data_IF_029497228067
#
_entry.id   IF_029497228067
#
_cell.length_a   1.000
_cell.length_b   1.000
_cell.length_c   1.000
_cell.angle_alpha   90.00
_cell.angle_beta   90.00
_cell.angle_gamma   90.00
#
_symmetry.space_group_name_H-M   'P 1'
#
loop_
_entity.id
_entity.type
_entity.pdbx_description
1 polymer ?
#
# COMPACT_ATOMS: atom_id res chain seq x y z
N UNK A 1 37.81 30.50 -57.39
CA UNK A 1 37.57 29.28 -56.49
C UNK A 1 37.24 29.31 -54.78
N UNK A 2 35.52 29.58 -55.20
CA UNK A 2 35.23 29.40 -54.07
C UNK A 2 34.24 28.06 -53.19
N UNK A 3 35.38 27.73 -52.19
CA UNK A 3 35.17 26.34 -51.29
C UNK A 3 33.66 26.27 -50.53
N UNK A 4 32.87 25.88 -50.94
CA UNK A 4 31.54 26.04 -49.81
C UNK A 4 31.85 24.75 -48.65
N UNK A 5 31.95 25.54 -47.21
CA UNK A 5 31.62 24.44 -46.22
C UNK A 5 30.30 23.98 -45.91
N UNK A 6 30.22 22.73 -45.90
CA UNK A 6 28.84 22.46 -45.53
C UNK A 6 28.92 21.87 -43.94
N UNK A 7 28.69 22.93 -43.56
CA UNK A 7 27.90 22.36 -41.84
C UNK A 7 27.26 21.33 -41.88
N UNK A 8 27.22 20.15 -41.24
CA UNK A 8 26.95 19.02 -40.81
C UNK A 8 25.93 19.52 -39.37
N UNK A 9 25.10 20.33 -39.46
CA UNK A 9 24.24 20.12 -38.14
C UNK A 9 24.10 18.68 -37.69
N UNK A 10 24.43 17.68 -36.69
CA UNK A 10 23.94 16.48 -36.06
C UNK A 10 23.07 17.23 -34.75
N UNK A 11 21.57 17.08 -34.71
CA UNK A 11 20.89 17.20 -34.15
C UNK A 11 20.62 16.14 -33.04
N UNK A 12 21.12 16.09 -32.01
CA UNK A 12 21.11 14.91 -31.17
C UNK A 12 19.62 15.12 -30.60
N UNK A 13 18.49 14.57 -30.77
CA UNK A 13 17.03 14.44 -30.04
C UNK A 13 17.52 13.71 -29.00
N UNK A 14 17.89 14.03 -27.64
CA UNK A 14 17.37 13.94 -26.60
C UNK A 14 15.92 13.06 -26.23
N UNK A 15 15.69 12.06 -26.41
CA UNK A 15 14.43 11.42 -26.25
C UNK A 15 14.59 11.45 -24.68
N UNK A 16 14.20 12.49 -23.84
CA UNK A 16 14.33 12.32 -22.31
C UNK A 16 13.11 11.23 -22.18
N UNK A 17 13.19 9.96 -22.38
CA UNK A 17 11.89 9.22 -21.63
C UNK A 17 11.59 9.80 -20.34
N UNK A 18 10.06 10.51 -20.26
CA UNK A 18 9.63 11.13 -19.08
C UNK A 18 9.04 10.02 -18.83
N UNK A 19 10.26 9.30 -17.57
CA UNK A 19 9.38 8.06 -16.16
C UNK A 19 7.81 9.15 -16.06
N UNK A 20 7.21 8.89 -15.94
CA UNK A 20 5.96 8.91 -15.29
C UNK A 20 5.51 8.48 -14.06
N UNK A 21 6.24 9.47 -13.09
CA UNK A 21 6.30 9.22 -11.96
C UNK A 21 4.60 9.76 -11.17
N UNK A 22 4.25 8.84 -10.77
CA UNK A 22 2.73 8.98 -10.23
C UNK A 22 3.04 9.10 -8.28
N UNK A 23 2.00 10.30 -8.08
CA UNK A 23 2.35 10.70 -7.03
C UNK A 23 2.02 9.22 -5.84
N UNK A 24 2.65 9.41 -4.67
CA UNK A 24 3.01 8.34 -4.38
C UNK A 24 2.38 8.71 -2.43
N UNK A 25 1.37 8.51 -1.99
CA UNK A 25 0.99 8.72 -0.31
C UNK A 25 0.36 7.66 0.08
N UNK A 26 0.35 6.45 0.30
CA UNK A 26 0.24 5.52 0.88
C UNK A 26 1.01 4.85 2.54
N UNK A 27 -0.14 5.12 3.74
CA UNK A 27 1.03 4.29 4.86
C UNK A 27 -0.08 3.38 5.64
N UNK A 28 0.66 2.19 6.08
CA UNK A 28 0.08 0.92 6.15
C UNK A 28 0.18 0.77 7.77
N UNK A 29 -0.05 -0.01 8.73
CA UNK A 29 0.28 -0.29 10.31
C UNK A 29 -0.38 -1.22 10.44
N UNK A 30 0.15 -2.17 11.24
CA UNK A 30 -0.50 -3.17 12.08
C UNK A 30 -0.56 -2.90 13.53
N UNK A 31 -1.57 -3.60 14.53
CA UNK A 31 -1.09 -3.29 16.11
C UNK A 31 -1.89 -4.63 16.38
N UNK A 32 -0.87 -4.70 17.10
CA UNK A 32 -1.66 -6.36 17.92
C UNK A 32 -2.15 -5.95 19.29
N UNK A 33 -3.48 -6.67 19.65
CA UNK A 33 -4.02 -6.93 20.88
C UNK A 33 -3.33 -8.15 21.75
N UNK A 34 -3.47 -7.79 23.25
CA UNK A 34 -2.86 -8.42 24.15
C UNK A 34 -4.05 -10.22 24.57
N UNK A 35 -4.94 -9.71 23.50
CA UNK A 35 -6.45 -10.87 23.82
C UNK A 35 -5.96 -11.55 22.32
N UNK A 36 -4.88 -11.66 21.75
CA UNK A 36 -4.77 -12.03 20.11
C UNK A 36 -5.33 -12.33 19.31
N UNK A 37 -6.00 -10.55 18.88
CA UNK A 37 -6.20 -10.15 17.70
C UNK A 37 -5.36 -9.12 17.13
N UNK A 38 -5.44 -8.74 16.07
CA UNK A 38 -4.39 -7.93 15.44
C UNK A 38 -5.63 -7.11 14.20
N UNK A 39 -4.72 -5.62 14.39
CA UNK A 39 -5.78 -4.75 13.51
C UNK A 39 -4.63 -4.28 12.62
N UNK A 40 -5.09 -4.44 11.75
CA UNK A 40 -4.50 -3.26 10.21
C UNK A 40 -5.45 -2.28 9.50
N UNK A 41 -4.29 -1.57 9.39
CA UNK A 41 -4.82 -0.33 8.49
C UNK A 41 -4.13 0.08 7.66
N UNK A 42 -4.71 1.40 6.91
CA UNK A 42 -4.13 2.05 5.61
C UNK A 42 -4.53 3.13 5.41
N UNK A 43 -4.05 4.14 4.95
CA UNK A 43 -4.76 5.09 4.21
C UNK A 43 -4.35 4.73 2.54
N UNK A 44 -5.39 5.32 2.13
CA UNK A 44 -5.14 5.53 0.50
C UNK A 44 -5.39 7.00 -0.47
N UNK A 45 -3.88 7.44 -0.74
CA UNK A 45 -3.74 8.76 -1.22
C UNK A 45 -3.22 8.68 -3.10
N UNK A 46 -3.94 9.60 -3.63
CA UNK A 46 -3.97 9.73 -4.99
C UNK A 46 -4.36 10.84 -5.61
N UNK A 47 -3.58 11.72 -6.98
CA UNK A 47 -4.10 12.68 -7.50
C UNK A 47 -4.83 12.78 -8.48
N UNK A 48 -5.67 11.82 -8.68
CA UNK A 48 -6.59 10.95 -9.45
C UNK A 48 -7.75 10.36 -9.22
N UNK A 49 -8.92 10.79 -9.27
CA UNK A 49 -10.18 10.08 -8.83
C UNK A 49 -10.50 8.50 -8.84
N UNK A 50 -9.80 7.44 -7.42
CA UNK A 50 -10.13 6.09 -7.91
C UNK A 50 -11.19 5.66 -8.09
N UNK A 51 -11.97 6.27 -7.85
CA UNK A 51 -13.44 5.83 -8.05
C UNK A 51 -13.91 4.35 -7.40
N UNK A 52 -13.03 4.07 -6.12
CA UNK A 52 -13.23 2.71 -5.16
C UNK A 52 -14.52 2.44 -4.49
N UNK A 53 -14.56 1.39 -4.44
CA UNK A 53 -16.08 0.72 -3.84
C UNK A 53 -15.22 -0.36 -2.47
N UNK A 54 -16.12 -0.92 -1.99
CA UNK A 54 -16.00 -1.80 -1.25
C UNK A 54 -16.74 -3.23 -2.07
N UNK A 55 -15.88 -4.07 -2.47
CA UNK A 55 -16.19 -5.26 -3.18
C UNK A 55 -16.20 -6.55 -2.44
N UNK A 56 -17.30 -7.40 -2.16
CA UNK A 56 -17.42 -8.25 -1.71
C UNK A 56 -17.32 -9.39 -2.47
N UNK A 57 -16.08 -10.54 -3.14
CA UNK A 57 -16.17 -11.63 -3.71
C UNK A 57 -16.02 -12.82 -3.11
N UNK A 58 -17.50 -13.82 -3.11
CA UNK A 58 -18.05 -15.14 -2.44
C UNK A 58 -16.57 -16.26 -2.89
N UNK A 59 -16.61 -16.95 -1.92
CA UNK A 59 -15.91 -18.67 -1.86
C UNK A 59 -15.95 -18.77 -3.60
N UNK A 60 -15.40 -19.82 -4.59
CA UNK A 60 -15.58 -20.70 -5.99
C UNK A 60 -15.73 -19.24 -7.15
N UNK A 61 -15.62 -18.22 -7.10
CA UNK A 61 -15.53 -16.73 -7.46
C UNK A 61 -14.38 -17.43 -8.75
N UNK A 62 -14.59 -17.35 -10.17
CA UNK A 62 -13.62 -17.78 -11.25
C UNK A 62 -13.18 -16.60 -11.69
N UNK A 63 -11.63 -16.27 -11.40
CA UNK A 63 -10.93 -15.05 -11.50
C UNK A 63 -10.42 -15.38 -13.37
N UNK A 64 -10.78 -14.52 -14.19
CA UNK A 64 -9.87 -14.49 -15.33
C UNK A 64 -8.50 -13.85 -15.20
N UNK A 65 -7.04 -14.71 -15.46
CA UNK A 65 -6.24 -13.98 -15.33
C UNK A 65 -5.72 -13.18 -16.99
N UNK A 66 -5.18 -12.04 -16.31
CA UNK A 66 -4.03 -11.13 -17.44
C UNK A 66 -3.42 -11.42 -18.10
N UNK A 67 -2.95 -12.14 -19.10
CA UNK A 67 -1.32 -12.00 -19.56
C UNK A 67 -0.46 -11.04 -19.48
N UNK A 68 1.06 -11.04 -19.95
CA UNK A 68 1.77 -10.55 -20.07
C UNK A 68 1.46 -8.70 -20.90
N UNK A 69 0.63 -9.39 -21.87
CA UNK A 69 0.25 -8.04 -22.96
C UNK A 69 -1.03 -7.42 -22.92
N UNK A 70 -1.20 -7.75 -21.42
CA UNK A 70 -2.94 -6.92 -20.67
C UNK A 70 -4.18 -7.69 -21.40
N UNK A 71 -4.05 -8.93 -21.80
CA UNK A 71 -5.16 -9.67 -22.57
C UNK A 71 -5.62 -10.72 -21.51
N UNK A 72 -7.35 -10.51 -21.67
CA UNK A 72 -7.76 -11.35 -20.23
C UNK A 72 -7.69 -12.83 -21.10
N UNK A 73 -7.52 -13.85 -19.67
CA UNK A 73 -7.84 -14.92 -20.20
C UNK A 73 -6.23 -15.82 -20.57
N UNK A 74 -5.03 -14.82 -20.64
CA UNK A 74 -4.06 -15.23 -21.34
C UNK A 74 -3.18 -15.53 -20.37
N UNK A 75 -3.32 -14.94 -18.85
CA UNK A 75 -2.91 -15.08 -17.80
C UNK A 75 -2.84 -16.19 -16.82
N UNK A 76 -2.40 -16.32 -15.82
CA UNK A 76 -3.22 -17.39 -14.76
C UNK A 76 -4.50 -17.33 -14.38
N UNK A 77 -5.82 -17.80 -14.41
CA UNK A 77 -6.77 -17.98 -14.14
C UNK A 77 -6.90 -19.04 -12.75
N UNK A 78 -7.81 -18.43 -11.84
CA UNK A 78 -7.63 -19.12 -10.88
C UNK A 78 -9.53 -19.28 -10.03
N UNK A 79 -9.90 -20.38 -9.14
CA UNK A 79 -10.92 -19.73 -8.35
C UNK A 79 -10.64 -19.75 -7.41
N UNK A 80 -11.36 -18.68 -6.28
CA UNK A 80 -11.24 -18.44 -5.30
C UNK A 80 -11.70 -19.23 -3.98
N UNK A 81 -10.44 -19.79 -3.22
CA UNK A 81 -10.95 -20.15 -1.93
C UNK A 81 -11.57 -19.69 -0.82
N UNK A 82 -11.24 -18.53 -1.06
CA UNK A 82 -11.48 -17.66 0.38
C UNK A 82 -12.49 -17.00 -0.28
N UNK A 83 -13.61 -16.43 0.57
CA UNK A 83 -14.21 -14.79 0.71
C UNK A 83 -13.18 -13.87 0.80
N UNK A 84 -13.82 -12.83 0.43
CA UNK A 84 -12.91 -11.61 0.15
C UNK A 84 -13.55 -10.12 0.65
N UNK A 85 -13.20 -9.45 1.30
CA UNK A 85 -14.04 -8.05 1.48
C UNK A 85 -12.82 -7.37 0.91
N UNK A 86 -12.74 -5.88 0.43
CA UNK A 86 -11.85 -5.29 0.51
C UNK A 86 -12.11 -4.10 -0.51
N UNK A 87 -11.09 -2.80 -0.67
CA UNK A 87 -11.12 -2.28 -1.66
C UNK A 87 -10.86 -2.21 -3.36
N UNK A 88 -11.73 -1.52 -4.47
CA UNK A 88 -11.07 -2.00 -5.96
C UNK A 88 -10.67 -0.35 -5.60
N UNK A 89 -10.50 -0.50 -6.97
CA UNK A 89 -10.33 0.83 -8.16
C UNK A 89 -10.66 0.89 -9.26
N UNK A 90 -11.68 1.99 -9.62
CA UNK A 90 -12.01 2.32 -11.34
C UNK A 90 -13.48 1.16 -10.90
N UNK A 91 -13.97 0.53 -10.03
CA UNK A 91 -15.15 -0.41 -9.85
C UNK A 91 -14.76 -1.63 -10.88
N UNK A 92 -13.02 -1.99 -10.97
CA UNK A 92 -12.82 -2.87 -11.67
C UNK A 92 -12.45 -4.16 -10.73
N UNK A 93 -12.44 -5.59 -10.76
CA UNK A 93 -12.82 -6.62 -10.27
C UNK A 93 -11.74 -6.80 -10.03
N UNK A 94 -10.72 -6.18 -8.82
CA UNK A 94 -9.49 -6.76 -8.40
C UNK A 94 -9.46 -5.76 -7.08
N UNK A 95 -8.62 -6.26 -6.18
CA UNK A 95 -8.34 -5.21 -5.08
C UNK A 95 -7.19 -4.53 -4.83
N UNK A 96 -7.32 -3.45 -4.18
CA UNK A 96 -5.89 -2.71 -3.82
C UNK A 96 -5.55 -2.85 -2.50
N UNK A 97 -6.57 -2.94 -1.35
CA UNK A 97 -6.95 -3.06 -0.40
C UNK A 97 -7.84 -4.28 0.46
N UNK A 98 -7.72 -5.07 0.97
CA UNK A 98 -8.64 -5.85 1.92
C UNK A 98 -8.28 -7.20 2.30
N UNK A 99 -9.13 -7.94 2.95
CA UNK A 99 -9.00 -9.06 3.79
C UNK A 99 -9.69 -10.32 3.26
N UNK A 100 -9.26 -11.69 3.51
CA UNK A 100 -10.44 -12.80 3.67
C UNK A 100 -10.98 -13.30 4.81
N UNK A 101 -12.18 -14.24 4.62
CA UNK A 101 -12.65 -14.65 5.32
C UNK A 101 -11.59 -15.56 6.44
N UNK A 102 -10.28 -16.23 6.13
CA UNK A 102 -9.20 -16.38 7.11
C UNK A 102 -8.53 -15.36 7.81
N UNK A 103 -8.61 -13.90 7.28
CA UNK A 103 -8.50 -13.00 8.10
C UNK A 103 -6.94 -12.45 7.94
N UNK A 104 -6.15 -13.31 6.82
CA UNK A 104 -5.27 -12.40 5.90
C UNK A 104 -5.61 -11.41 5.21
N UNK A 105 -4.95 -10.22 5.60
CA UNK A 105 -5.15 -9.00 5.14
C UNK A 105 -4.13 -7.85 4.56
N UNK A 106 -4.26 -7.06 3.64
CA UNK A 106 -3.18 -6.28 3.29
C UNK A 106 -3.49 -5.50 2.07
N UNK A 107 -2.33 -4.62 1.75
CA UNK A 107 -2.52 -3.78 0.67
C UNK A 107 -1.64 -3.31 -0.48
N UNK A 108 -2.05 -3.34 -1.64
CA UNK A 108 -0.95 -2.86 -2.83
C UNK A 108 -0.55 -1.31 -2.54
N UNK A 109 0.48 -0.93 -2.03
CA UNK A 109 0.91 0.43 -2.09
C UNK A 109 2.14 1.02 -3.12
N UNK A 110 1.67 2.29 -3.84
CA UNK A 110 2.48 2.50 -4.79
C UNK A 110 3.51 2.64 -4.89
N UNK A 111 4.75 2.25 -5.97
CA UNK A 111 6.04 2.45 -5.82
C UNK A 111 6.82 1.91 -7.31
N UNK A 112 6.58 3.42 -7.90
CA UNK A 112 6.85 3.43 -9.51
C UNK A 112 8.08 3.82 -9.34
N UNK A 113 9.05 3.98 -8.63
CA UNK A 113 10.48 4.23 -9.01
C UNK A 113 11.54 3.30 -8.45
N UNK A 114 11.02 1.97 -7.73
CA UNK A 114 11.59 0.77 -7.31
C UNK A 114 11.25 -0.20 -8.16
N UNK A 115 9.83 -0.58 -8.35
CA UNK A 115 8.93 -2.15 -8.40
C UNK A 115 9.70 -1.75 -10.11
N UNK A 116 10.04 -3.30 -10.49
CA UNK A 116 10.39 -3.79 -11.54
C UNK A 116 10.19 -5.41 -11.64
N UNK A 117 8.77 -5.31 -12.09
CA UNK A 117 8.19 -7.04 -12.53
C UNK A 117 9.14 -7.77 -13.53
N UNK A 118 9.02 -9.29 -13.04
CA UNK A 118 9.54 -10.56 -13.84
C UNK A 118 9.09 -10.46 -15.56
N UNK A 119 10.51 -10.74 -16.29
CA UNK A 119 9.89 -11.11 -17.78
C UNK A 119 9.69 -12.59 -17.51
N UNK A 120 8.42 -12.75 -18.38
CA UNK A 120 7.65 -14.09 -18.54
C UNK A 120 7.94 -14.93 -19.52
N UNK A 121 8.95 -15.83 -19.51
CA UNK A 121 9.21 -16.66 -20.71
C UNK A 121 8.29 -17.41 -21.17
N UNK A 122 8.63 -17.38 -22.45
CA UNK A 122 7.69 -18.10 -23.34
C UNK A 122 6.73 -19.49 -22.78
N UNK A 123 5.76 -19.30 -23.35
CA UNK A 123 5.03 -20.60 -22.82
C UNK A 123 4.89 -20.62 -21.13
N UNK A 124 5.06 -19.63 -20.40
CA UNK A 124 5.14 -19.30 -18.94
C UNK A 124 4.09 -18.62 -18.67
N UNK A 125 3.05 -18.02 -19.64
CA UNK A 125 2.06 -16.76 -19.53
C UNK A 125 0.68 -17.55 -18.76
N UNK A 126 0.52 -18.59 -18.72
CA UNK A 126 -0.67 -18.84 -17.67
C UNK A 126 -0.39 -19.44 -16.19
N UNK A 127 0.96 -19.34 -16.18
CA UNK A 127 1.40 -19.26 -14.68
C UNK A 127 1.99 -18.03 -14.05
N UNK A 128 1.99 -16.77 -15.14
CA UNK A 128 1.70 -15.64 -14.72
C UNK A 128 0.67 -14.60 -14.55
N UNK A 129 1.11 -13.69 -13.61
CA UNK A 129 -0.85 -12.64 -12.96
C UNK A 129 0.03 -11.17 -13.16
N UNK A 130 -1.14 -10.75 -13.54
CA UNK A 130 -0.74 -9.27 -13.81
C UNK A 130 -0.79 -8.71 -12.02
N UNK A 131 -0.16 -7.11 -12.46
CA UNK A 131 0.11 -6.26 -11.12
C UNK A 131 -1.01 -6.05 -10.41
N UNK A 132 -1.86 -5.75 -10.80
CA UNK A 132 -3.69 -5.18 -10.50
C UNK A 132 -4.29 -6.28 -9.77
N UNK A 133 -3.75 -7.66 -10.13
CA UNK A 133 -4.20 -8.60 -9.90
C UNK A 133 -3.99 -9.68 -8.82
N UNK A 134 -2.73 -9.27 -8.21
CA UNK A 134 -1.65 -9.64 -7.32
C UNK A 134 -2.14 -10.24 -6.10
N UNK A 135 -2.80 -8.64 -5.45
CA UNK A 135 -3.71 -9.21 -4.32
C UNK A 135 -4.63 -9.62 -3.97
N UNK A 136 -5.57 -9.50 -5.08
CA UNK A 136 -6.89 -10.68 -5.40
C UNK A 136 -6.60 -12.40 -5.20
N UNK A 137 -5.42 -12.27 -6.29
CA UNK A 137 -5.02 -14.00 -6.09
C UNK A 137 -4.60 -14.37 -5.02
N UNK A 138 -3.85 -13.17 -4.01
CA UNK A 138 -3.40 -13.86 -2.57
C UNK A 138 -4.60 -14.04 -1.67
N UNK A 139 -5.36 -12.65 -1.71
CA UNK A 139 -6.62 -13.08 -0.78
C UNK A 139 -7.71 -13.67 -1.09
N UNK A 140 -7.82 -14.40 -2.19
CA UNK A 140 -8.67 -15.46 -2.35
C UNK A 140 -8.31 -17.01 -2.58
N UNK A 141 -6.62 -17.18 -2.30
CA UNK A 141 -6.10 -18.79 -2.34
C UNK A 141 -5.42 -18.81 -1.15
N UNK A 142 -5.00 -17.90 -0.26
CA UNK A 142 -4.25 -18.17 1.10
C UNK A 142 -4.35 -17.51 2.24
N UNK A 143 -4.62 -18.58 3.48
CA UNK A 143 -4.83 -18.11 4.69
C UNK A 143 -4.11 -17.67 5.96
N UNK A 144 -2.62 -17.62 5.15
CA UNK A 144 -1.47 -17.27 6.28
C UNK A 144 -0.35 -16.75 5.17
N UNK A 145 0.64 -15.58 5.77
CA UNK A 145 1.55 -15.22 5.12
C UNK A 145 3.03 -16.26 4.57
N UNK A 146 2.66 -17.38 5.25
CA UNK A 146 3.79 -18.35 5.33
C UNK A 146 3.28 -19.04 3.67
N UNK A 147 1.78 -19.42 3.54
CA UNK A 147 1.54 -19.94 2.09
C UNK A 147 2.01 -19.06 0.98
N UNK A 148 1.88 -17.62 1.45
CA UNK A 148 1.81 -16.83 0.30
C UNK A 148 3.82 -16.73 0.31
N UNK A 149 4.63 -16.90 0.94
CA UNK A 149 5.60 -16.90 0.99
C UNK A 149 6.06 -18.19 0.49
N UNK A 150 5.97 -19.69 0.11
CA UNK A 150 6.06 -20.66 -0.24
C UNK A 150 5.06 -20.45 -1.99
N UNK A 151 4.08 -19.59 -1.89
CA UNK A 151 3.69 -19.79 -2.72
C UNK A 151 4.26 -18.82 -4.25
N UNK A 152 4.55 -17.99 -3.90
CA UNK A 152 4.52 -16.87 -4.85
C UNK A 152 6.36 -17.00 -5.66
N UNK A 153 7.13 -17.84 -5.13
CA UNK A 153 7.99 -17.99 -6.19
C UNK A 153 8.27 -19.13 -7.16
N UNK A 154 6.89 -19.54 -6.98
CA UNK A 154 6.35 -20.56 -8.06
C UNK A 154 5.44 -19.72 -9.04
N UNK A 155 5.57 -18.67 -9.51
CA UNK A 155 4.90 -17.99 -10.33
C UNK A 155 5.39 -16.90 -11.10
N UNK A 156 5.02 -16.10 -11.88
CA UNK A 156 5.72 -14.77 -12.39
C UNK A 156 4.40 -13.97 -12.14
N UNK A 157 5.05 -12.56 -12.07
CA UNK A 157 4.48 -11.64 -11.97
C UNK A 157 4.53 -10.67 -13.04
N UNK A 158 3.93 -10.28 -14.11
CA UNK A 158 4.32 -9.72 -15.36
C UNK A 158 4.25 -8.37 -15.21
N UNK A 159 4.99 -7.31 -16.53
CA UNK A 159 4.80 -6.11 -16.65
C UNK A 159 3.35 -5.95 -17.42
N UNK A 160 2.35 -6.46 -17.32
CA UNK A 160 0.81 -6.36 -18.21
C UNK A 160 0.33 -4.42 -17.95
N UNK A 161 0.13 -4.56 -18.52
CA UNK A 161 -0.52 -2.87 -18.48
C UNK A 161 -1.46 -2.54 -18.34
N UNK A 162 -2.29 -1.65 -17.59
CA UNK A 162 -3.49 -1.65 -17.52
C UNK A 162 -4.00 -0.24 -17.95
N UNK A 163 -4.91 -0.32 -18.80
CA UNK A 163 -5.39 0.84 -19.36
C UNK A 163 -5.83 1.99 -18.82
N UNK A 164 -7.00 1.26 -18.08
CA UNK A 164 -7.30 2.57 -16.48
C UNK A 164 -6.27 3.17 -15.62
N UNK A 165 -5.08 2.89 -15.84
CA UNK A 165 -3.50 3.20 -15.03
C UNK A 165 -3.57 3.88 -16.16
N UNK A 166 -3.00 3.71 -17.03
CA UNK A 166 -2.32 4.44 -18.17
C UNK A 166 -0.73 3.56 -18.56
N UNK A 167 -0.82 2.02 -18.37
CA UNK A 167 0.52 1.66 -17.73
C UNK A 167 0.64 0.42 -17.12
N UNK A 168 1.70 0.14 -16.42
CA UNK A 168 1.79 -0.95 -15.84
C UNK A 168 1.75 -0.04 -14.29
N UNK A 169 0.97 -1.02 -13.42
CA UNK A 169 0.69 -0.13 -12.31
C UNK A 169 1.88 -0.63 -11.41
N UNK A 170 2.70 -0.08 -10.77
CA UNK A 170 4.02 0.02 -10.00
C UNK A 170 3.73 -0.46 -8.72
N UNK A 171 3.49 -1.12 -7.69
CA UNK A 171 3.25 -1.52 -6.24
C UNK A 171 4.07 -2.62 -5.77
N UNK A 172 4.20 -2.20 -4.71
CA UNK A 172 4.72 -3.26 -3.47
C UNK A 172 3.65 -4.05 -2.57
N UNK A 173 3.74 -4.92 -2.13
CA UNK A 173 2.67 -5.05 -1.29
C UNK A 173 2.93 -5.91 -0.30
N UNK A 174 2.04 -5.28 1.03
CA UNK A 174 2.31 -5.82 2.60
C UNK A 174 0.78 -6.86 2.88
N UNK A 175 1.34 -7.39 3.77
CA UNK A 175 0.38 -8.74 4.11
C UNK A 175 0.45 -8.96 5.95
N UNK A 176 -0.76 -9.36 6.54
CA UNK A 176 -0.54 -9.21 7.79
C UNK A 176 -1.80 -10.93 8.20
N UNK A 177 -1.22 -11.52 8.98
CA UNK A 177 -2.28 -13.04 9.16
C UNK A 177 -2.63 -12.93 11.06
N UNK A 178 -4.01 -13.49 10.95
CA UNK A 178 -3.73 -13.34 12.56
C UNK A 178 -2.98 -14.49 13.61
N UNK A 179 -1.97 -15.28 12.84
CA UNK A 179 -1.14 -16.01 13.55
C UNK A 179 0.67 -15.23 13.87
N UNK A 180 0.04 -13.50 13.22
CA UNK A 180 1.39 -13.22 14.21
C UNK A 180 2.20 -12.79 12.50
N UNK A 181 2.14 -13.70 11.38
CA UNK A 181 2.98 -13.33 10.08
C UNK A 181 2.73 -11.88 9.97
N UNK A 182 3.75 -11.13 9.14
CA UNK A 182 3.54 -10.04 8.38
C UNK A 182 4.87 -9.82 7.58
N UNK A 183 4.85 -9.64 6.38
CA UNK A 183 5.71 -9.30 5.03
C UNK A 183 5.18 -8.40 4.02
N UNK A 184 6.59 -7.91 3.12
CA UNK A 184 6.36 -7.05 2.53
C UNK A 184 6.49 -7.59 1.36
N UNK A 185 6.23 -7.90 0.38
CA UNK A 185 6.30 -8.54 -1.51
C UNK A 185 6.95 -7.23 -2.08
N UNK A 186 7.82 -6.96 -2.77
CA UNK A 186 8.56 -6.35 -3.87
C UNK A 186 9.08 -7.19 -4.85
N UNK A 187 8.72 -6.71 -6.04
CA UNK A 187 9.68 -6.82 -7.33
C UNK A 187 10.83 -5.77 -7.63
N UNK A 188 11.90 -5.95 -7.36
CA UNK A 188 13.38 -5.47 -7.57
C UNK A 188 14.16 -5.74 -8.68
N UNK A 189 14.25 -5.07 -9.81
CA UNK A 189 15.05 -5.40 -10.75
C UNK A 189 14.50 -6.96 -11.25
N UNK A 190 13.32 -7.08 -11.42
CA UNK A 190 12.87 -7.98 -12.23
C UNK A 190 13.18 -9.50 -11.34
N UNK A 191 12.98 -8.86 -10.07
CA UNK A 191 13.16 -10.30 -8.68
C UNK A 191 12.22 -10.18 -7.62
N UNK A 192 11.79 -11.05 -6.91
CA UNK A 192 11.13 -11.20 -6.13
C UNK A 192 11.73 -11.07 -4.70
N UNK A 193 11.48 -10.02 -4.00
CA UNK A 193 11.93 -10.02 -3.07
C UNK A 193 10.76 -9.99 -1.70
N UNK A 194 10.71 -11.18 -0.69
CA UNK A 194 9.85 -10.86 0.60
C UNK A 194 10.90 -11.07 1.92
N UNK A 195 10.26 -9.86 2.16
CA UNK A 195 11.00 -9.17 3.77
C UNK A 195 9.98 -9.48 4.55
N UNK A 196 10.41 -10.02 6.05
CA UNK A 196 9.92 -10.04 7.26
C UNK A 196 9.41 -8.38 7.72
N UNK A 197 8.54 -7.84 8.15
CA UNK A 197 8.07 -6.81 8.46
C UNK A 197 7.48 -6.64 9.88
N UNK A 198 9.15 -6.57 10.23
CA UNK A 198 8.78 -6.40 12.33
C UNK A 198 8.54 -5.23 12.61
N UNK A 199 8.44 -4.04 11.84
CA UNK A 199 8.15 -3.25 12.23
C UNK A 199 6.45 -2.71 12.10
N UNK A 200 6.10 -3.47 10.95
CA UNK A 200 4.24 -3.53 11.09
C UNK A 200 3.68 -2.18 10.52
N UNK A 201 4.95 -1.53 9.85
CA UNK A 201 4.98 -0.18 8.74
C UNK A 201 5.23 -0.71 7.28
N UNK A 202 4.31 0.35 6.57
CA UNK A 202 4.53 0.20 5.12
C UNK A 202 4.17 1.53 4.82
N UNK A 203 4.91 2.02 3.81
CA UNK A 203 4.42 3.31 2.81
C UNK A 203 4.89 2.88 1.95
N UNK A 204 5.48 4.12 0.94
CA UNK A 204 5.73 3.92 -0.52
C UNK A 204 7.04 3.85 -0.84
N UNK A 205 7.25 4.47 -1.77
CA UNK A 205 9.24 4.32 -2.39
C UNK A 205 10.07 5.02 -1.16
N UNK A 206 11.34 4.72 -1.32
CA UNK A 206 11.89 3.69 -1.68
C UNK A 206 11.49 2.17 -1.31
N UNK A 207 12.68 1.25 -1.62
CA UNK A 207 12.22 0.03 -1.23
C UNK A 207 12.70 -0.03 0.15
N UNK A 208 11.91 -1.36 0.58
CA UNK A 208 11.48 -1.37 2.60
C UNK A 208 12.78 -1.78 3.37
N UNK A 209 13.47 -2.42 2.39
CA UNK A 209 15.14 -2.37 2.90
C UNK A 209 15.81 -1.25 3.23
N UNK A 210 15.38 -0.32 2.56
CA UNK A 210 15.76 1.36 2.50
C UNK A 210 15.49 1.73 3.88
N UNK A 211 14.04 1.54 4.00
CA UNK A 211 13.35 2.11 5.32
C UNK A 211 13.62 1.76 6.54
N UNK A 212 13.88 0.63 6.66
CA UNK A 212 14.63 -0.19 7.48
C UNK A 212 15.98 -0.01 7.87
N UNK A 213 16.89 0.75 7.27
CA UNK A 213 18.13 1.10 7.01
C UNK A 213 17.63 2.78 7.88
N UNK A 214 16.92 3.48 7.45
CA UNK A 214 16.34 4.43 7.49
C UNK A 214 16.29 4.84 8.94
N UNK A 215 15.44 4.50 9.47
CA UNK A 215 14.62 4.68 11.11
C UNK A 215 15.74 4.56 11.81
N UNK A 216 17.35 3.57 11.43
CA UNK A 216 18.10 3.89 12.01
C UNK A 216 18.77 4.91 13.01
N UNK A 217 17.98 5.95 12.03
CA UNK A 217 18.80 7.47 12.17
C UNK A 217 17.91 8.23 13.28
N UNK A 218 16.83 7.40 14.13
CA UNK A 218 15.67 8.37 14.75
C UNK A 218 15.58 7.20 15.69
N UNK A 219 16.53 6.41 16.20
CA UNK A 219 17.00 5.73 17.28
C UNK A 219 16.84 6.32 18.77
N UNK A 220 17.32 7.44 18.31
CA UNK A 220 16.75 8.79 19.79
C UNK A 220 15.37 8.97 20.42
N UNK A 221 14.37 9.12 19.27
CA UNK A 221 13.14 9.49 19.40
C UNK A 221 12.41 8.38 20.24
N UNK A 222 11.39 8.75 20.97
CA UNK A 222 10.29 7.84 21.67
C UNK A 222 9.51 8.72 22.36
N UNK A 223 8.26 8.13 22.70
CA UNK A 223 7.25 8.51 23.81
C UNK A 223 7.47 9.02 24.75
N UNK A 224 8.70 9.02 25.53
CA UNK A 224 9.21 9.23 26.88
C UNK A 224 9.83 10.71 26.60
N UNK A 225 9.45 11.47 27.50
CA UNK A 225 10.04 12.97 27.39
C UNK A 225 11.70 12.74 28.12
N UNK A 226 12.18 14.23 27.08
CA UNK A 226 13.43 13.95 27.94
C UNK A 226 13.68 14.37 29.07
N UNK A 227 14.55 14.54 29.92
CA UNK A 227 14.99 15.36 31.39
C UNK A 227 15.93 16.66 30.61
N UNK A 228 14.90 17.22 31.54
CA UNK A 228 16.10 19.10 31.44
C UNK A 228 17.22 18.72 31.44
N UNK A 229 17.95 19.45 30.24
CA UNK A 229 19.14 20.26 30.41
C UNK A 229 20.12 20.60 31.30
N UNK A 230 21.26 20.17 31.91
CA UNK A 230 21.51 20.79 33.17
C UNK A 230 23.08 21.11 32.92
N UNK A 231 23.49 22.57 32.90
CA UNK A 231 24.34 23.22 32.13
C UNK A 231 25.36 24.08 33.44
N UNK A 232 26.14 23.98 33.82
CA UNK A 232 26.98 24.87 35.46
C UNK A 232 25.64 25.05 36.30
N UNK A 233 24.46 24.23 36.74
CA UNK A 233 23.65 24.24 37.47
C UNK A 233 22.79 25.06 37.42
N UNK A 234 22.65 25.39 35.94
CA UNK A 234 21.50 26.41 35.58
C UNK A 234 20.49 25.19 34.43
N UNK A 235 19.66 24.93 35.03
CA UNK A 235 18.94 23.73 34.47
C UNK A 235 17.38 24.80 33.19
N UNK A 236 17.66 24.04 32.01
CA UNK A 236 17.28 24.13 30.63
C UNK A 236 16.02 22.94 30.87
N UNK A 237 14.51 23.53 30.88
CA UNK A 237 13.54 22.26 30.88
C UNK A 237 12.96 22.40 29.50
N UNK A 238 12.41 21.58 29.25
CA UNK A 238 11.62 21.25 27.65
C UNK A 238 10.40 22.17 27.42
N UNK A 239 10.26 22.71 26.76
CA UNK A 239 9.46 24.05 26.51
C UNK A 239 7.77 23.31 26.74
N UNK A 240 7.74 21.70 26.70
CA UNK A 240 5.95 21.01 26.54
C UNK A 240 6.32 19.59 26.52
N UNK A 241 5.61 18.99 27.10
CA UNK A 241 5.54 17.56 27.32
C UNK A 241 5.37 16.96 25.65
N UNK A 242 5.54 15.75 25.28
CA UNK A 242 6.20 15.00 23.87
C UNK A 242 6.99 15.47 23.22
N UNK A 243 8.64 16.50 24.08
CA UNK A 243 9.81 16.38 23.36
C UNK A 243 10.31 14.72 23.27
N UNK A 244 10.45 14.19 23.61
CA UNK A 244 10.86 12.83 23.04
C UNK A 244 10.58 12.49 21.69
N UNK A 245 9.88 12.80 20.83
CA UNK A 245 9.82 13.12 19.80
C UNK A 245 9.83 14.30 18.81
N UNK A 246 10.53 15.12 19.62
CA UNK A 246 11.18 17.06 19.02
C UNK A 246 12.15 16.45 17.67
N UNK A 247 11.74 16.74 16.39
CA UNK A 247 12.51 16.08 15.70
C UNK A 247 12.30 15.28 14.59
N UNK A 248 10.94 14.77 14.78
CA UNK A 248 10.37 13.39 14.22
C UNK A 248 10.05 14.11 12.83
N UNK A 249 10.46 13.42 11.93
CA UNK A 249 9.94 14.40 10.76
C UNK A 249 8.43 14.88 10.30
N UNK A 250 7.87 15.41 9.58
CA UNK A 250 6.74 15.90 9.58
C UNK A 250 6.01 15.93 8.16
N UNK A 251 6.86 15.81 7.28
CA UNK A 251 6.33 16.16 5.71
C UNK A 251 5.42 14.88 5.32
N UNK A 252 4.84 14.89 3.96
CA UNK A 252 4.26 14.27 3.46
C UNK A 252 5.20 12.82 2.15
N UNK A 253 6.39 13.18 2.69
CA UNK A 253 7.43 12.52 1.72
C UNK A 253 7.27 10.50 2.56
N UNK A 254 7.11 9.90 1.76
CA UNK A 254 7.05 8.04 1.84
C UNK A 254 8.13 8.05 2.99
N UNK A 255 8.94 8.21 2.92
CA UNK A 255 9.97 8.22 4.02
C UNK A 255 10.17 8.76 5.57
N UNK A 256 9.57 10.02 5.38
CA UNK A 256 8.72 11.20 6.48
C UNK A 256 7.71 10.39 7.45
N UNK A 257 6.51 9.44 6.31
CA UNK A 257 5.23 8.82 7.00
C UNK A 257 5.91 7.64 7.61
N UNK A 258 6.85 6.94 6.86
CA UNK A 258 7.22 5.58 7.75
C UNK A 258 8.01 6.27 8.52
N UNK A 259 8.78 7.16 9.08
CA UNK A 259 9.36 7.18 10.68
C UNK A 259 8.47 7.28 11.42
N UNK A 260 7.29 8.02 10.98
CA UNK A 260 6.54 8.68 11.98
C UNK A 260 5.44 7.42 11.96
N UNK A 261 4.88 6.84 11.58
CA UNK A 261 4.26 5.85 11.34
C UNK A 261 5.06 4.98 12.77
N UNK A 262 6.04 4.31 12.05
CA UNK A 262 7.01 3.55 12.79
C UNK A 262 7.12 3.80 14.46
N UNK A 263 7.09 5.29 14.61
CA UNK A 263 7.54 5.91 15.91
C UNK A 263 5.70 5.69 16.62
N UNK A 264 5.26 6.04 16.08
CA UNK A 264 3.57 5.74 16.71
C UNK A 264 3.04 4.15 16.90
N UNK A 265 3.61 3.25 16.36
CA UNK A 265 3.69 2.02 15.90
C UNK A 265 4.43 1.37 17.54
N UNK A 266 5.51 1.59 17.26
CA UNK A 266 6.26 1.26 18.58
C UNK A 266 6.11 1.40 19.66
N UNK A 267 5.59 3.01 19.83
CA UNK A 267 5.25 3.60 21.00
C UNK A 267 3.92 3.20 21.87
N UNK A 268 3.53 2.41 20.83
CA UNK A 268 1.87 1.98 21.67
C UNK A 268 1.77 1.34 22.23
N UNK A 269 1.00 1.37 23.43
CA UNK A 269 1.33 -0.11 24.52
C UNK A 269 0.21 -1.34 24.20
N UNK A 270 1.61 -2.22 24.22
CA UNK A 270 0.95 -3.53 23.63
C UNK A 270 -0.20 -4.57 24.93
N UNK A 271 -0.22 -3.58 26.18
CA UNK A 271 -1.44 -3.94 26.77
C UNK A 271 -2.45 -3.82 26.76
N UNK A 272 -3.24 -3.62 25.98
CA UNK A 272 -4.34 -3.12 25.15
C UNK A 272 -5.45 -4.55 24.42
N UNK A 273 -6.86 -4.42 24.34
CA UNK A 273 -7.44 -5.45 23.89
C UNK A 273 -7.38 -4.89 22.47
N UNK A 274 -7.39 -5.89 21.72
CA UNK A 274 -7.51 -5.81 19.95
C UNK A 274 -9.03 -4.33 19.63
N UNK A 275 -9.97 -4.05 20.37
CA UNK A 275 -10.98 -3.03 20.51
C UNK A 275 -10.05 -1.76 20.43
N UNK A 276 -9.45 -1.57 21.68
CA UNK A 276 -8.90 -0.62 21.94
C UNK A 276 -7.63 -0.76 20.68
N UNK A 277 -7.07 -0.78 20.47
CA UNK A 277 -6.11 -1.33 19.25
C UNK A 277 -6.77 -0.53 17.78
N UNK A 278 -7.79 -1.34 17.57
CA UNK A 278 -8.72 -0.86 16.53
C UNK A 278 -9.19 0.79 16.86
N UNK A 279 -8.99 1.37 17.86
CA UNK A 279 -9.33 3.00 17.96
C UNK A 279 -7.98 3.82 17.60
N UNK A 280 -7.15 3.08 18.20
CA UNK A 280 -5.50 3.70 18.11
C UNK A 280 -5.36 3.83 17.24
N UNK A 281 -5.42 2.43 16.09
CA UNK A 281 -5.35 2.68 14.47
C UNK A 281 -6.10 3.96 13.92
N UNK A 282 -7.30 3.75 13.89
CA UNK A 282 -7.61 5.48 13.43
C UNK A 282 -7.07 6.51 14.08
N UNK A 283 -6.67 6.09 15.12
CA UNK A 283 -5.88 7.72 15.49
C UNK A 283 -4.44 7.85 14.90
N UNK A 284 -3.96 7.24 14.75
CA UNK A 284 -2.48 6.62 14.19
C UNK A 284 -2.36 7.46 12.64
N UNK A 285 -3.76 6.72 12.01
CA UNK A 285 -3.93 6.82 10.78
C UNK A 285 -4.32 8.43 10.20
N UNK A 286 -5.10 9.16 11.38
CA UNK A 286 -5.30 10.70 11.03
C UNK A 286 -4.25 11.33 11.22
N UNK A 287 -3.18 11.01 11.50
CA UNK A 287 -1.59 11.58 11.31
C UNK A 287 -1.57 11.41 9.54
N UNK A 288 -2.08 10.85 9.08
CA UNK A 288 -1.31 10.17 7.42
C UNK A 288 -2.30 11.02 6.77
N UNK A 289 -3.37 11.36 6.95
CA UNK A 289 -4.51 12.20 6.26
C UNK A 289 -4.41 13.25 5.57
N UNK A 290 -4.09 13.13 4.49
CA UNK A 290 -3.67 14.25 3.37
C UNK A 290 -4.87 15.53 3.41
N UNK A 291 -4.94 16.19 3.53
CA UNK A 291 -6.01 17.08 3.15
C UNK A 291 -5.53 18.02 2.16
N UNK A 292 -6.94 17.58 1.39
CA UNK A 292 -6.90 18.19 -0.25
C UNK A 292 -6.41 19.75 -0.54
N UNK A 293 -5.39 19.86 -1.18
CA UNK A 293 -5.07 21.51 -1.38
C UNK A 293 -3.15 20.96 -1.03
N UNK A 294 -2.80 20.27 0.33
CA UNK A 294 -1.84 20.16 0.68
C UNK A 294 -0.70 19.79 -0.19
N UNK A 295 -0.88 19.23 -1.10
CA UNK A 295 0.19 18.38 -2.43
C UNK A 295 -0.71 18.64 -3.84
N UNK A 296 0.07 19.62 -4.52
CA UNK A 296 -0.42 19.98 -5.54
C UNK A 296 0.76 19.53 -6.92
N UNK A 297 0.26 18.27 -7.64
CA UNK A 297 1.15 17.87 -9.19
C UNK A 297 0.96 18.75 -9.92
N UNK A 298 1.82 19.19 -10.47
CA UNK A 298 1.80 19.80 -11.44
C UNK A 298 2.02 18.66 -12.80
N UNK A 299 1.63 18.92 -14.18
CA UNK A 299 1.39 17.99 -15.09
C UNK A 299 2.60 17.99 -15.70
N UNK A 300 3.50 18.82 -15.41
CA UNK A 300 4.83 18.50 -16.06
C UNK A 300 5.71 17.34 -15.22
N UNK A 301 5.07 17.22 -13.89
CA UNK A 301 6.20 16.31 -12.57
C UNK A 301 5.94 15.11 -13.01
N UNK A 302 4.92 14.81 -13.91
CA UNK A 302 4.24 13.22 -13.97
C UNK A 302 4.35 12.27 -13.20
N UNK A 303 3.65 12.94 -11.83
CA UNK A 303 2.99 12.83 -10.38
C UNK A 303 1.54 12.89 -10.73
N UNK A 304 0.57 13.39 -11.58
CA UNK A 304 -0.80 13.90 -11.50
C UNK A 304 -0.93 13.18 -13.13
N UNK A 305 -0.50 12.07 -13.54
CA UNK A 305 -1.05 11.18 -14.74
C UNK A 305 -0.92 11.88 -15.79
N UNK A 306 -0.21 12.97 -15.96
CA UNK A 306 0.35 14.14 -16.71
C UNK A 306 -1.31 15.39 -16.92
N UNK A 307 -1.47 15.57 -15.97
CA UNK A 307 -2.28 16.23 -15.66
C UNK A 307 -2.19 17.52 -14.22
N UNK A 308 -2.70 18.29 -14.18
CA UNK A 308 -2.77 19.09 -12.96
C UNK A 308 -3.64 18.36 -11.88
N UNK A 309 -3.10 18.07 -10.86
CA UNK A 309 -3.80 17.14 -9.68
C UNK A 309 -3.62 17.49 -8.35
N UNK A 310 -4.59 17.42 -7.33
CA UNK A 310 -4.16 17.80 -6.16
C UNK A 310 -4.41 15.94 -5.41
N UNK A 311 -3.36 15.94 -4.89
CA UNK A 311 -2.87 14.20 -3.86
C UNK A 311 -3.80 14.72 -2.34
N UNK A 312 -4.62 13.44 -2.06
CA UNK A 312 -5.51 13.76 -0.47
C UNK A 312 -5.64 12.11 -0.50
N UNK A 313 -6.01 11.89 0.71
CA UNK A 313 -6.70 10.84 1.34
C UNK A 313 -7.89 10.17 1.20
N UNK A 314 -8.15 9.95 -0.04
CA UNK A 314 -9.07 9.24 -0.71
C UNK A 314 -10.30 8.67 0.06
N UNK A 315 -9.28 7.62 0.89
CA UNK A 315 -9.98 6.61 2.09
C UNK A 315 -9.33 5.86 2.97
N UNK A 316 -9.59 5.83 4.09
CA UNK A 316 -8.73 4.94 5.07
C UNK A 316 -9.55 3.92 5.33
N UNK A 317 -9.10 2.62 5.77
CA UNK A 317 -9.49 1.47 6.47
C UNK A 317 -8.78 0.97 7.50
N UNK A 318 -9.56 0.54 8.56
CA UNK A 318 -9.00 -0.49 9.89
C UNK A 318 -9.90 -1.77 9.55
N UNK A 319 -8.94 -2.98 9.18
CA UNK A 319 -9.27 -4.34 9.38
C UNK A 319 -9.31 -4.72 10.79
N UNK A 320 -9.97 -5.50 11.49
CA UNK A 320 -9.94 -6.34 12.67
C UNK A 320 -9.86 -7.92 11.83
N UNK A 321 -8.41 -8.78 12.38
CA UNK A 321 -8.29 -9.92 11.53
C UNK A 321 -8.50 -10.96 12.60
N UNK A 322 -8.78 -10.54 13.70
CA UNK A 322 -9.67 -11.88 14.76
C UNK A 322 -11.30 -12.14 14.30
N UNK A 323 -11.48 -10.75 13.99
CA UNK A 323 -13.08 -10.67 13.92
C UNK A 323 -14.27 -10.49 13.02
N UNK A 324 -12.99 -10.24 11.95
CA UNK A 324 -13.02 -10.62 10.51
C UNK A 324 -14.09 -9.24 10.53
N UNK A 325 -13.92 -8.51 10.90
CA UNK A 325 -14.42 -6.80 10.05
C UNK A 325 -13.71 -5.90 9.42
N UNK A 326 -13.94 -5.74 8.22
CA UNK A 326 -13.38 -4.63 7.14
C UNK A 326 -14.23 -3.31 7.47
N UNK A 327 -13.71 -2.18 8.17
CA UNK A 327 -13.95 -0.49 8.21
C UNK A 327 -13.74 0.43 7.90
N UNK A 328 -14.34 0.48 6.91
CA UNK A 328 -13.92 2.15 5.86
C UNK A 328 -14.25 3.15 5.93
N UNK A 329 -13.56 4.23 5.87
CA UNK A 329 -14.29 5.99 5.50
C UNK A 329 -13.57 6.42 3.97
N UNK A 330 -14.26 7.58 3.73
CA UNK A 330 -14.08 8.22 2.60
C UNK A 330 -13.86 9.81 2.88
N UNK A 331 -13.27 10.19 2.14
CA UNK A 331 -13.27 11.84 1.71
C UNK A 331 -14.49 11.89 2.04
N UNK A 332 -15.53 11.48 0.86
CA UNK A 332 -16.77 12.61 -0.01
C UNK A 332 -17.52 11.82 1.91
N UNK A 333 -17.17 11.05 2.78
CA UNK A 333 -18.37 10.44 3.81
C UNK A 333 -17.04 9.97 5.09
N UNK A 334 -17.02 10.74 6.07
CA UNK A 334 -16.24 10.69 7.41
C UNK A 334 -16.75 9.47 8.26
N UNK A 335 -18.35 9.11 7.68
CA UNK A 335 -18.69 8.31 8.60
C UNK A 335 -18.19 6.79 8.16
N UNK A 336 -17.92 6.26 8.93
CA UNK A 336 -17.35 4.51 8.85
C UNK A 336 -18.57 3.33 8.73
N UNK A 337 -18.13 3.55 7.20
CA UNK A 337 -18.97 1.92 7.03
C UNK A 337 -18.25 0.85 7.40
N UNK A 338 -18.28 -0.05 8.01
CA UNK A 338 -18.11 -1.47 8.78
C UNK A 338 -19.03 -2.82 7.53
N UNK A 339 -17.77 -3.11 7.13
CA UNK A 339 -18.68 -5.25 6.55
C UNK A 339 -18.09 -5.84 7.14
N UNK A 340 -18.57 -6.97 8.40
CA UNK A 340 -18.49 -8.42 8.42
C UNK A 340 -18.84 -9.24 7.62
N UNK A 341 -18.12 -10.17 7.51
CA UNK A 341 -17.99 -11.93 6.95
C UNK A 341 -19.35 -12.82 7.63
N UNK A 342 -19.50 -12.27 9.12
CA UNK A 342 -20.87 -12.57 9.16
C UNK A 342 -22.04 -12.48 8.16
N UNK A 343 -21.89 -11.17 8.00
CA UNK A 343 -23.04 -10.50 6.96
C UNK A 343 -23.24 -10.77 5.98
N UNK A 344 -21.75 -11.86 5.53
CA UNK A 344 -21.69 -11.54 3.77
C UNK A 344 -22.16 -13.34 3.52
N UNK A 345 -22.53 -13.22 2.27
CA UNK A 345 -23.11 -14.76 1.61
C UNK A 345 -21.67 -14.81 0.90
N UNK A 346 -21.10 -15.61 1.70
CA UNK A 346 -19.12 -16.41 1.41
C UNK A 346 -19.91 -17.69 0.36
N UNK A 347 -20.95 -17.92 0.26
CA UNK A 347 -21.07 -19.55 -1.23
C UNK A 347 -21.76 -18.09 -2.35
N UNK A 348 -21.97 -17.31 -2.61
CA UNK A 348 -22.81 -16.83 -3.52
C UNK A 348 -22.04 -16.80 -4.60
N UNK A 349 -22.78 -16.34 -6.16
CA UNK A 349 -22.18 -16.52 -7.02
C UNK A 349 -21.95 -15.60 -7.82
N UNK A 350 -21.54 -14.39 -7.25
CA UNK A 350 -21.31 -13.20 -7.82
C UNK A 350 -20.75 -12.16 -6.88
N UNK A 351 -20.18 -11.55 -7.24
CA UNK A 351 -19.37 -10.50 -6.61
C UNK A 351 -20.49 -9.08 -6.28
N UNK A 352 -20.56 -8.69 -5.24
CA UNK A 352 -20.88 -7.16 -5.02
C UNK A 352 -20.24 -6.25 -4.70
N UNK A 353 -20.43 -4.87 -5.22
CA UNK A 353 -19.94 -3.57 -4.27
C UNK A 353 -20.89 -2.71 -4.39
N UNK A 354 -20.53 -1.77 -3.47
CA UNK A 354 -20.62 -0.69 -2.70
C UNK A 354 -19.85 0.52 -2.92
N UNK A 355 -20.67 1.66 -4.12
CA UNK A 355 -19.54 3.15 -3.95
C UNK A 355 -18.90 4.22 -2.49
N UNK A 356 -18.28 4.13 -2.36
CA UNK A 356 -17.43 5.08 -1.31
C UNK A 356 -17.82 6.54 -1.38
N UNK A 357 -18.07 7.19 -2.80
CA UNK A 357 -19.34 8.33 -2.63
C UNK A 357 -20.18 8.33 -3.03
N UNK A 358 -21.51 8.73 -1.66
CA UNK A 358 -22.39 9.22 -1.74
C UNK A 358 -22.39 9.89 -0.09
#
# INVERSE_FOLDING_TARGET
MKLRQRSLALACAAFLAMASHQADACTSLVLNGNDGGRIYGRTMEFGIPLQSQVMQMPRGYANQGIGPDGTAGKGKSWTSKYAVIGANVFGLPFYVDGMNEAGLAGGLLNAPNSARYQDVPAGQESNSIAPQQLLTYVLGNFATVDEVRRALPNMYVSNAPMKEWGGIPKAHMTLHDPQGGSIVVEYLDGRLVITDNVIGVMTNDPPFAWHLANIGNYVNLGGLDKKPLEVKGKVFPPASSGNGLHGMPGSMLSSDRFVRAALFVLNTPANATTDVQRSRAWHILNNFDIPFGSIYLDASSGYGGGANAYEFTEWTVVADLKNRTYSIRSFANPGVLTVDFKNFDLNGKATTSTPLLK
#
